data_IF_436803700607
#
_entry.id   IF_436803700607
#
_cell.length_a   1.000
_cell.length_b   1.000
_cell.length_c   1.000
_cell.angle_alpha   90.00
_cell.angle_beta   90.00
_cell.angle_gamma   90.00
#
_symmetry.space_group_name_H-M   'P 1'
#
loop_
_entity.id
_entity.type
_entity.pdbx_description
1 polymer ?
#
# COMPACT_ATOMS: atom_id res chain seq x y z
N UNK A 1 -9.91 -23.31 -3.08
CA UNK A 1 -10.79 -22.02 -2.98
C UNK A 1 -9.53 -21.33 -2.18
N UNK A 2 -9.17 -20.04 -2.69
CA UNK A 2 -8.35 -19.53 -1.65
C UNK A 2 -9.06 -18.21 -1.61
N UNK A 3 -9.02 -17.48 -0.44
CA UNK A 3 -9.13 -16.38 0.09
C UNK A 3 -8.07 -15.31 0.09
N UNK A 4 -8.36 -13.89 0.42
CA UNK A 4 -7.42 -13.37 0.10
C UNK A 4 -7.50 -11.96 1.32
N UNK A 5 -6.18 -11.53 2.33
CA UNK A 5 -6.56 -10.80 3.59
C UNK A 5 -5.75 -9.80 2.95
N UNK A 6 -6.51 -8.39 3.64
CA UNK A 6 -5.61 -6.99 3.38
C UNK A 6 -6.39 -6.03 4.30
N UNK A 7 -5.40 -4.97 4.59
CA UNK A 7 -5.66 -4.07 5.48
C UNK A 7 -5.08 -3.42 6.45
N UNK A 8 -4.85 -2.19 7.09
CA UNK A 8 -3.97 -2.17 8.11
C UNK A 8 -4.09 -2.78 9.38
N UNK A 9 -2.93 -3.68 9.58
CA UNK A 9 -2.71 -4.06 10.30
C UNK A 9 -0.80 -4.94 10.47
N UNK A 10 -0.75 -3.91 11.55
CA UNK A 10 1.18 -4.04 11.80
C UNK A 10 1.31 -4.97 12.75
N UNK A 11 1.83 -6.00 13.05
CA UNK A 11 2.19 -7.29 13.56
C UNK A 11 2.35 -6.66 14.87
N UNK A 12 3.46 -6.23 15.40
CA UNK A 12 3.19 -5.13 17.22
C UNK A 12 2.33 -4.86 17.58
N UNK A 13 1.62 -4.36 16.78
CA UNK A 13 -0.36 -3.53 16.83
C UNK A 13 -0.57 -4.56 17.36
N UNK A 14 -1.10 -5.87 16.34
CA UNK A 14 -1.91 -7.56 16.70
C UNK A 14 -1.37 -7.82 17.71
N UNK A 15 -0.06 -8.24 17.95
CA UNK A 15 0.23 -9.04 19.21
C UNK A 15 0.03 -7.83 20.66
N UNK A 16 -0.28 -6.52 20.67
CA UNK A 16 -0.38 -5.86 21.61
C UNK A 16 -1.64 -5.59 21.63
N UNK A 17 -2.67 -6.35 20.82
CA UNK A 17 -3.76 -6.20 20.80
C UNK A 17 -4.72 -4.93 20.66
N UNK A 18 -4.02 -4.15 19.77
CA UNK A 18 -4.56 -2.93 18.84
C UNK A 18 -5.23 -3.28 18.78
N UNK A 19 -6.69 -2.54 18.26
CA UNK A 19 -7.91 -2.27 18.05
C UNK A 19 -7.45 -2.39 15.91
N UNK A 20 -7.54 -3.31 15.30
CA UNK A 20 -7.23 -3.89 13.73
C UNK A 20 -8.47 -4.13 13.05
N UNK A 21 -8.44 -3.50 11.59
CA UNK A 21 -9.45 -4.29 10.97
C UNK A 21 -9.14 -4.45 9.87
N UNK A 22 -9.67 -5.78 9.06
CA UNK A 22 -9.08 -5.81 8.10
C UNK A 22 -10.23 -6.72 7.24
N UNK A 23 -10.14 -6.71 5.43
CA UNK A 23 -11.16 -7.52 4.53
C UNK A 23 -10.46 -8.61 4.41
N UNK A 24 -11.26 -10.00 4.63
CA UNK A 24 -11.21 -10.98 3.85
C UNK A 24 -12.06 -11.57 2.59
N UNK A 25 -11.23 -11.59 1.58
CA UNK A 25 -12.60 -11.78 0.33
C UNK A 25 -11.93 -13.31 -0.50
N UNK A 26 -13.29 -13.60 -0.48
CA UNK A 26 -13.37 -15.02 -1.12
C UNK A 26 -14.60 -14.76 -2.44
N UNK A 27 -14.24 -15.91 -3.62
CA UNK A 27 -15.68 -15.88 -4.52
C UNK A 27 -16.87 -16.20 -4.11
N UNK A 28 -16.57 -16.93 -2.68
CA UNK A 28 -17.77 -17.44 -2.10
C UNK A 28 -18.19 -16.79 -1.17
N UNK A 29 -19.17 -15.74 -0.79
CA UNK A 29 -18.83 -15.49 0.35
C UNK A 29 -19.30 -15.86 1.44
N UNK A 30 -20.09 -16.84 1.65
CA UNK A 30 -20.35 -17.88 2.78
C UNK A 30 -18.90 -18.34 3.36
N UNK A 31 -18.27 -18.57 2.72
CA UNK A 31 -16.41 -18.86 3.06
C UNK A 31 -15.96 -18.00 3.49
N UNK A 32 -16.13 -16.43 3.17
CA UNK A 32 -15.71 -15.41 3.38
C UNK A 32 -16.02 -14.99 4.90
N UNK A 33 -17.60 -14.96 5.06
CA UNK A 33 -18.32 -15.08 6.39
C UNK A 33 -17.84 -15.78 7.51
N UNK A 34 -17.62 -17.07 7.12
CA UNK A 34 -17.02 -18.39 7.66
C UNK A 34 -15.97 -18.13 8.45
N UNK A 35 -14.98 -17.43 7.46
CA UNK A 35 -13.50 -17.37 8.12
C UNK A 35 -13.86 -16.29 8.91
N UNK A 36 -14.45 -14.71 8.21
CA UNK A 36 -14.50 -13.65 9.53
C UNK A 36 -14.91 -13.90 10.98
N UNK A 37 -15.73 -15.00 10.93
CA UNK A 37 -16.21 -15.13 12.53
C UNK A 37 -15.26 -16.43 13.18
N UNK A 38 -14.37 -17.22 12.65
CA UNK A 38 -13.31 -17.71 13.50
C UNK A 38 -12.15 -16.84 13.69
N UNK A 39 -11.87 -15.83 12.39
CA UNK A 39 -10.69 -15.22 12.87
C UNK A 39 -10.93 -13.34 13.36
N UNK A 40 -12.51 -13.30 13.69
CA UNK A 40 -12.55 -12.22 14.62
C UNK A 40 -12.51 -12.10 16.08
N UNK A 41 -12.05 -10.98 16.39
CA UNK A 41 -11.88 -11.09 17.99
C UNK A 41 -12.76 -9.27 18.12
N UNK A 42 -12.34 -9.43 19.54
CA UNK A 42 -12.73 -7.77 20.23
C UNK A 42 -12.19 -6.92 19.83
N UNK A 43 -10.50 -7.14 19.57
CA UNK A 43 -9.67 -5.75 18.43
C UNK A 43 -8.82 -6.13 17.19
N UNK A 44 -9.56 -7.48 16.75
CA UNK A 44 -9.09 -8.04 15.56
C UNK A 44 -10.82 -8.42 14.50
N UNK A 45 -10.92 -7.10 14.21
CA UNK A 45 -12.29 -7.31 12.97
C UNK A 45 -12.17 -7.61 11.81
N UNK A 46 -12.68 -8.16 11.02
CA UNK A 46 -12.89 -8.89 9.68
C UNK A 46 -13.90 -8.24 8.73
N UNK A 47 -13.98 -7.63 8.08
CA UNK A 47 -15.00 -8.07 7.50
C UNK A 47 -14.67 -8.37 6.07
N UNK A 48 -16.18 -8.42 5.42
CA UNK A 48 -15.63 -9.57 4.00
C UNK A 48 -16.22 -9.07 3.17
N UNK A 49 -15.42 -9.51 1.63
CA UNK A 49 -15.66 -9.09 0.45
C UNK A 49 -15.55 -10.39 -0.89
N UNK A 50 -16.53 -10.66 -2.16
CA UNK A 50 -16.29 -10.95 -2.55
C UNK A 50 -15.15 -10.87 -3.99
N UNK A 51 -14.60 -9.59 -3.71
CA UNK A 51 -13.42 -9.10 -4.55
C UNK A 51 -11.87 -9.48 -4.31
N UNK A 52 -11.59 -10.50 -4.14
CA UNK A 52 -10.67 -11.27 -4.19
C UNK A 52 -9.19 -10.38 -4.95
N UNK A 53 -9.52 -9.90 -5.94
CA UNK A 53 -8.73 -9.24 -7.32
C UNK A 53 -8.18 -8.13 -6.53
N UNK A 54 -9.52 -7.54 -6.24
CA UNK A 54 -8.90 -5.82 -5.54
C UNK A 54 -8.65 -6.18 -4.06
N UNK A 55 -8.32 -7.18 -3.73
CA UNK A 55 -7.79 -6.93 -2.02
C UNK A 55 -6.36 -7.38 -2.17
N UNK A 56 -6.08 -8.07 -3.65
CA UNK A 56 -4.62 -8.59 -3.73
C UNK A 56 -4.05 -7.69 -4.47
N UNK A 57 -4.91 -6.93 -5.11
CA UNK A 57 -3.70 -5.73 -5.85
C UNK A 57 -3.76 -5.22 -5.41
N UNK A 58 -4.68 -4.69 -4.36
CA UNK A 58 -4.12 -3.22 -2.87
C UNK A 58 -3.56 -3.72 -2.59
N UNK A 59 -3.08 -5.20 -1.81
CA UNK A 59 -2.32 -5.31 -0.79
C UNK A 59 -0.55 -5.82 -1.66
N UNK A 60 -0.80 -5.53 -2.78
CA UNK A 60 0.82 -5.41 -3.93
C UNK A 60 1.19 -4.02 -4.04
N UNK A 61 0.08 -3.37 -4.86
CA UNK A 61 0.54 -1.83 -5.32
C UNK A 61 0.41 -1.35 -3.89
N UNK A 62 -0.19 -1.05 -3.43
CA UNK A 62 -0.16 0.04 -2.04
C UNK A 62 1.56 0.10 -1.98
N UNK A 63 2.20 -0.49 -2.01
CA UNK A 63 3.63 -0.76 -1.75
C UNK A 63 4.78 0.74 -2.42
N UNK A 64 3.94 0.53 -3.52
CA UNK A 64 4.70 1.30 -4.40
C UNK A 64 4.59 2.53 -4.39
N UNK A 65 3.48 3.15 -3.65
CA UNK A 65 2.87 4.33 -3.37
C UNK A 65 3.23 5.14 -2.04
N UNK A 66 3.18 4.01 -1.37
CA UNK A 66 3.65 3.92 0.08
C UNK A 66 5.31 4.81 0.16
N UNK A 67 6.02 4.13 -0.60
CA UNK A 67 7.48 4.61 -1.08
C UNK A 67 7.03 6.02 -1.89
N UNK A 68 6.46 6.92 -2.77
CA UNK A 68 6.17 7.75 -3.16
C UNK A 68 5.68 8.78 -2.30
N UNK A 69 4.48 8.23 -1.33
CA UNK A 69 4.48 9.36 -0.21
C UNK A 69 5.45 9.22 0.68
N UNK A 70 6.17 8.57 1.22
CA UNK A 70 7.58 9.16 1.85
C UNK A 70 8.44 9.64 1.14
N UNK A 71 8.69 9.51 0.17
CA UNK A 71 9.48 10.38 -0.51
C UNK A 71 9.40 11.97 -0.60
N UNK A 72 8.28 12.59 -0.31
CA UNK A 72 7.88 13.92 0.83
C UNK A 72 8.29 14.01 1.86
N UNK A 73 8.17 13.45 2.66
CA UNK A 73 9.00 13.43 4.04
C UNK A 73 10.51 13.68 3.81
N UNK A 74 11.30 13.02 2.98
CA UNK A 74 12.63 13.17 2.92
C UNK A 74 13.07 14.28 1.76
N UNK A 75 12.24 14.31 1.06
CA UNK A 75 12.40 15.99 -0.14
C UNK A 75 12.34 17.27 1.04
N UNK A 76 11.26 17.12 2.34
CA UNK A 76 10.93 18.28 3.10
C UNK A 76 12.25 18.28 4.12
N UNK A 77 13.09 17.05 4.43
CA UNK A 77 14.09 17.30 5.61
C UNK A 77 15.26 18.18 4.99
N UNK A 78 15.72 18.06 3.36
CA UNK A 78 16.93 18.91 3.11
C UNK A 78 16.05 20.56 2.45
N UNK A 79 15.21 20.77 2.60
CA UNK A 79 14.43 21.90 2.03
C UNK A 79 13.91 23.12 3.54
N UNK A 80 13.29 22.26 3.95
CA UNK A 80 12.39 23.08 5.46
C UNK A 80 12.35 22.53 7.00
N UNK A 81 11.65 23.23 7.32
CA UNK A 81 11.51 22.84 9.00
C UNK A 81 10.07 22.43 9.44
N UNK A 82 10.00 21.34 9.80
CA UNK A 82 8.57 21.17 10.39
C UNK A 82 7.72 20.16 9.59
N UNK A 83 6.17 20.34 8.94
CA UNK A 83 5.40 19.23 8.82
C UNK A 83 4.65 19.94 7.41
N UNK A 84 5.74 20.63 6.99
CA UNK A 84 5.49 20.95 5.13
C UNK A 84 5.36 20.06 4.37
N UNK A 85 5.51 19.21 4.44
CA UNK A 85 5.57 17.99 3.56
C UNK A 85 3.42 16.88 3.80
N UNK A 86 2.98 17.68 4.58
CA UNK A 86 1.75 17.10 4.71
C UNK A 86 1.00 17.60 3.80
N UNK A 87 1.17 18.65 2.94
CA UNK A 87 0.31 19.18 1.89
C UNK A 87 0.12 17.75 0.53
N UNK A 88 1.81 18.02 0.47
CA UNK A 88 2.21 17.11 -0.90
C UNK A 88 2.21 15.81 -0.41
N UNK A 89 2.47 15.18 0.68
CA UNK A 89 1.95 13.74 1.24
C UNK A 89 0.03 13.34 0.94
N UNK A 90 -0.54 14.42 1.33
CA UNK A 90 -2.35 14.50 1.09
C UNK A 90 -2.19 14.42 0.20
N UNK A 91 -1.48 14.85 -1.44
CA UNK A 91 -1.93 15.10 -2.85
C UNK A 91 -1.80 13.66 -3.96
N UNK A 92 -0.42 13.45 -2.85
CA UNK A 92 0.68 12.03 -3.12
C UNK A 92 -0.72 10.60 -3.24
N UNK A 93 -1.81 10.89 -1.89
CA UNK A 93 -2.41 10.00 -1.18
C UNK A 93 -3.35 9.61 -1.75
N UNK A 94 -4.01 11.02 -2.35
CA UNK A 94 -5.28 11.14 -3.43
C UNK A 94 -4.78 10.65 -4.91
N UNK A 95 -3.96 11.31 -5.10
CA UNK A 95 -3.37 10.34 -6.63
C UNK A 95 -3.00 8.81 -6.62
N UNK A 96 -2.53 8.50 -5.45
CA UNK A 96 -2.15 6.83 -5.42
C UNK A 96 -3.30 6.10 -5.43
N UNK A 97 -4.38 6.72 -4.36
CA UNK A 97 -5.66 6.28 -4.45
C UNK A 97 -6.48 6.22 -5.96
N UNK A 98 -6.24 7.08 -6.43
CA UNK A 98 -6.83 7.28 -8.42
C UNK A 98 -6.18 5.96 -9.17
N UNK A 99 -4.77 6.07 -8.82
CA UNK A 99 -3.85 5.06 -9.63
C UNK A 99 -3.91 3.91 -9.25
N UNK A 100 -4.48 3.59 -7.98
CA UNK A 100 -4.69 2.19 -7.09
C UNK A 100 -6.15 1.60 -7.99
N UNK A 101 -7.40 2.58 -8.19
CA UNK A 101 -8.28 2.30 -8.72
C UNK A 101 -8.06 1.87 -10.36
N UNK A 102 -7.51 2.38 -11.12
CA UNK A 102 -7.18 2.72 -12.46
C UNK A 102 -6.32 0.85 -12.51
N UNK A 103 -5.82 0.74 -11.70
CA UNK A 103 -5.08 -0.67 -11.80
C UNK A 103 -5.92 -1.94 -11.58
N UNK A 104 -6.54 -1.43 -9.81
CA UNK A 104 -7.58 -2.52 -9.59
C UNK A 104 -8.16 -3.03 -10.80
N UNK A 105 -9.03 -1.69 -11.89
CA UNK A 105 -10.12 -2.33 -12.17
C UNK A 105 -9.59 -3.09 -14.02
N UNK A 106 -8.24 -2.45 -13.95
CA UNK A 106 -7.41 -3.18 -15.07
C UNK A 106 -7.21 -4.51 -14.93
N UNK A 107 -7.14 -5.01 -13.97
CA UNK A 107 -6.89 -6.58 -12.79
C UNK A 107 -8.47 -7.26 -12.48
N UNK A 108 -9.54 -6.43 -12.85
CA UNK A 108 -11.18 -7.04 -12.23
C UNK A 108 -11.70 -6.99 -11.48
N UNK A 109 -10.38 -5.86 -10.38
CA UNK A 109 -10.73 -5.74 -9.04
C UNK A 109 -12.05 -4.40 -8.95
N UNK A 110 -12.71 -4.23 -8.00
CA UNK A 110 -13.27 -3.20 -7.77
C UNK A 110 -13.16 -1.72 -6.95
N UNK A 111 -13.44 -0.67 -7.70
CA UNK A 111 -12.55 0.48 -6.79
C UNK A 111 -12.79 0.69 -5.31
N UNK A 112 -14.41 0.72 -4.99
CA UNK A 112 -14.41 0.58 -3.65
C UNK A 112 -13.79 -0.28 -2.64
N UNK A 113 -13.30 -1.14 -3.16
CA UNK A 113 -12.25 -2.04 -2.75
C UNK A 113 -11.13 -1.02 -2.42
N UNK A 114 -10.76 -0.44 -3.04
CA UNK A 114 -9.48 0.72 -2.82
C UNK A 114 -9.90 1.75 -1.89
N UNK A 115 -10.65 2.08 -2.14
CA UNK A 115 -11.23 3.33 -1.15
C UNK A 115 -11.41 3.02 0.24
N UNK A 116 -11.67 1.28 0.61
CA UNK A 116 -11.88 0.74 1.46
C UNK A 116 -10.62 0.38 2.56
N UNK A 117 -10.73 -0.32 3.81
CA UNK A 117 -9.55 -0.70 3.89
C UNK A 117 -8.56 -1.54 3.49
N UNK A 118 -8.49 -2.69 2.77
CA UNK A 118 -7.54 -3.27 1.85
C UNK A 118 -6.53 -2.23 1.32
N UNK A 119 -6.94 -0.78 0.62
CA UNK A 119 -6.72 -0.30 -0.27
C UNK A 119 -5.82 1.22 0.82
N UNK A 120 -7.16 2.32 0.71
CA UNK A 120 -6.73 3.42 1.11
C UNK A 120 -5.84 3.11 2.33
N UNK A 121 -6.60 2.61 3.67
CA UNK A 121 -6.68 1.69 4.83
C UNK A 121 -5.52 1.36 5.31
N UNK A 122 -4.71 0.37 4.32
CA UNK A 122 -3.19 -0.14 4.61
C UNK A 122 -2.53 0.77 3.85
N UNK A 123 -2.96 1.65 2.84
CA UNK A 123 -1.82 2.84 2.13
C UNK A 123 -1.39 3.24 2.99
N UNK A 124 -2.55 3.98 4.08
CA UNK A 124 -2.66 5.22 5.11
C UNK A 124 -1.60 4.85 6.23
N UNK A 125 -1.55 3.85 6.67
CA UNK A 125 -0.54 2.67 7.90
C UNK A 125 0.79 2.05 7.22
N UNK A 126 0.92 1.93 5.56
CA UNK A 126 2.31 1.93 4.85
C UNK A 126 3.21 3.20 5.01
N UNK A 127 2.82 4.19 4.54
CA UNK A 127 2.65 5.54 4.31
C UNK A 127 3.49 6.03 5.70
N UNK A 128 2.74 5.84 6.89
CA UNK A 128 3.14 6.45 7.75
C UNK A 128 4.26 6.16 8.49
N UNK A 129 5.13 5.26 7.92
CA UNK A 129 6.48 4.25 8.48
C UNK A 129 6.70 2.99 8.19
N UNK A 130 5.95 2.78 6.97
CA UNK A 130 6.22 0.97 6.70
C UNK A 130 7.89 1.61 5.90
N UNK A 131 8.29 0.12 5.94
CA UNK A 131 9.48 0.07 5.38
C UNK A 131 9.52 0.28 3.59
N UNK A 132 8.64 0.38 3.12
CA UNK A 132 8.41 1.17 1.71
C UNK A 132 8.52 2.50 2.07
N UNK A 133 7.90 3.34 2.98
CA UNK A 133 8.09 4.24 3.40
C UNK A 133 9.38 5.29 3.70
N UNK A 134 10.02 4.59 4.40
CA UNK A 134 11.38 4.63 5.03
C UNK A 134 12.29 4.69 3.83
N UNK A 135 11.97 3.70 2.59
CA UNK A 135 13.27 3.72 1.25
C UNK A 135 12.74 5.19 0.46
N UNK A 136 11.38 5.12 0.41
CA UNK A 136 11.54 6.68 0.31
C UNK A 136 11.43 7.70 0.47
N UNK A 137 11.58 7.75 1.98
CA UNK A 137 12.04 9.29 2.35
C UNK A 137 13.94 8.80 2.42
N UNK A 138 14.22 8.02 2.11
CA UNK A 138 16.26 8.17 1.53
C UNK A 138 15.65 8.33 0.71
N UNK A 139 14.99 8.47 -0.62
CA UNK A 139 15.27 8.19 -1.93
C UNK A 139 14.86 9.83 -2.02
N UNK A 140 13.86 10.72 -1.35
CA UNK A 140 13.71 11.94 -0.78
C UNK A 140 14.61 12.73 -0.65
N UNK A 141 15.36 12.49 0.30
CA UNK A 141 16.81 12.99 0.89
C UNK A 141 18.16 13.10 0.07
N UNK A 142 18.44 12.41 -1.49
CA UNK A 142 18.95 12.64 -2.60
C UNK A 142 19.79 11.60 -2.47
N UNK A 143 19.38 10.54 -1.95
CA UNK A 143 20.14 9.29 -1.64
C UNK A 143 19.52 7.83 -2.70
N UNK A 144 20.37 7.75 -3.45
CA UNK A 144 20.13 6.83 -4.32
C UNK A 144 19.78 5.07 -3.93
N UNK A 145 18.65 4.57 -4.82
CA UNK A 145 18.12 3.53 -4.37
C UNK A 145 19.29 2.37 -3.75
N UNK A 146 19.64 2.26 -4.68
CA UNK A 146 21.27 0.78 -4.11
C UNK A 146 22.47 1.32 -2.87
N UNK A 147 22.62 2.68 -3.13
CA UNK A 147 23.09 2.82 -2.17
C UNK A 147 22.35 2.64 -0.51
N UNK A 148 21.26 3.36 -0.55
CA UNK A 148 19.97 3.46 0.63
C UNK A 148 19.85 1.86 0.98
N UNK A 149 19.86 1.16 0.27
CA UNK A 149 19.40 -0.44 0.43
C UNK A 149 20.95 -0.69 1.07
N UNK A 150 21.94 -0.77 0.25
CA UNK A 150 22.85 -1.17 1.06
C UNK A 150 23.49 -0.55 2.38
N UNK A 151 23.28 0.77 2.75
CA UNK A 151 24.29 0.80 3.97
C UNK A 151 22.95 1.63 4.74
N UNK A 152 22.09 1.58 4.39
CA UNK A 152 20.59 2.40 5.64
C UNK A 152 19.58 1.20 5.77
N UNK A 153 19.36 0.27 5.07
CA UNK A 153 18.51 -0.72 4.81
C UNK A 153 18.49 -2.23 4.27
N UNK A 154 20.12 -2.26 4.61
CA UNK A 154 20.68 -3.89 3.96
C UNK A 154 20.05 -5.42 4.17
N UNK A 155 18.82 -5.49 5.14
CA UNK A 155 18.25 -6.34 5.81
C UNK A 155 16.70 -6.47 5.24
N UNK A 156 16.26 -5.89 4.84
CA UNK A 156 14.69 -4.52 4.79
C UNK A 156 14.12 -5.25 3.16
N UNK A 157 13.38 -5.76 3.45
CA UNK A 157 12.65 -5.86 2.08
C UNK A 157 12.19 -5.20 1.41
N UNK A 158 12.16 -4.52 0.44
CA UNK A 158 11.22 -3.05 -0.35
C UNK A 158 10.15 -3.90 -1.11
N UNK A 159 9.46 -4.18 -0.86
CA UNK A 159 8.36 -4.80 -1.72
C UNK A 159 7.77 -3.64 -3.16
N UNK A 160 7.58 -3.15 -2.33
CA UNK A 160 7.28 -1.47 -3.67
C UNK A 160 8.73 -1.14 -4.88
N UNK A 161 9.68 -1.51 -4.22
CA UNK A 161 10.98 -1.23 -5.27
C UNK A 161 10.83 -2.40 -6.15
N UNK A 162 10.81 -3.76 -5.34
CA UNK A 162 10.86 -5.02 -6.15
C UNK A 162 9.86 -5.55 -7.48
N UNK A 163 8.64 -5.50 -7.08
CA UNK A 163 7.86 -4.89 -7.42
C UNK A 163 7.36 -4.24 -8.73
N UNK A 164 7.58 -2.70 -8.55
CA UNK A 164 8.34 -1.11 -9.81
C UNK A 164 8.98 -2.56 -10.87
N UNK A 165 10.58 -2.90 -10.54
CA UNK A 165 11.49 -3.41 -11.28
C UNK A 165 10.65 -4.09 -11.96
N UNK A 166 9.69 -5.79 -11.83
CA UNK A 166 9.24 -6.58 -12.65
C UNK A 166 7.89 -6.00 -13.00
N UNK A 167 7.66 -5.73 -12.77
CA UNK A 167 6.23 -5.10 -13.82
C UNK A 167 6.50 -3.30 -14.16
N UNK A 168 7.45 -2.32 -14.01
CA UNK A 168 7.00 -1.42 -14.57
C UNK A 168 7.53 -1.06 -16.28
N UNK A 169 8.22 -2.68 -16.77
CA UNK A 169 8.51 -2.09 -18.14
C UNK A 169 6.94 -2.23 -18.39
N UNK A 170 5.64 -3.05 -18.46
CA UNK A 170 4.22 -3.89 -18.34
C UNK A 170 3.79 -2.42 -18.06
N UNK A 171 3.58 -2.09 -17.39
CA UNK A 171 3.05 -0.86 -16.75
C UNK A 171 2.75 0.08 -17.84
N UNK A 172 3.99 0.57 -18.54
CA UNK A 172 3.81 1.32 -19.41
C UNK A 172 4.06 1.39 -20.75
N UNK A 173 3.98 -0.44 -20.96
CA UNK A 173 3.01 -0.78 -22.13
C UNK A 173 1.49 -0.40 -22.40
N UNK A 174 1.41 -0.74 -21.06
CA UNK A 174 -0.32 -1.54 -20.83
C UNK A 174 -1.36 0.00 -20.41
N UNK A 175 -0.35 1.01 -19.85
CA UNK A 175 -1.25 2.34 -19.78
C UNK A 175 -0.62 3.52 -20.96
N UNK A 176 -1.56 4.43 -19.92
CA UNK A 176 -0.92 6.03 -20.46
C UNK A 176 -0.32 6.71 -19.02
N UNK A 177 0.93 7.41 -19.21
CA UNK A 177 1.61 8.36 -18.40
C UNK A 177 0.71 9.69 -17.61
N UNK A 178 -1.04 9.69 -18.65
CA UNK A 178 -1.74 10.41 -18.12
C UNK A 178 -2.49 10.00 -17.20
N UNK A 179 -2.77 8.83 -16.77
CA UNK A 179 -3.30 8.17 -15.86
C UNK A 179 -2.53 7.45 -14.29
N UNK A 180 -1.38 7.22 -15.00
CA UNK A 180 -0.75 6.49 -13.87
C UNK A 180 0.65 7.65 -13.88
N UNK A 181 0.75 8.69 -13.75
CA UNK A 181 1.58 9.73 -13.17
C UNK A 181 2.99 9.29 -12.04
N UNK A 182 2.30 8.49 -11.56
CA UNK A 182 3.06 8.26 -10.08
C UNK A 182 3.66 6.97 -10.33
N UNK A 183 3.28 6.04 -10.99
CA UNK A 183 3.88 4.88 -11.18
C UNK A 183 4.69 4.55 -13.01
N UNK A 184 4.78 5.34 -13.14
CA UNK A 184 5.65 5.75 -14.83
C UNK A 184 6.52 7.13 -14.78
#
# INVERSE_FOLDING_TARGET
>A
NLSAVGGPCLAPGLANRVQSGVVIANKNLDTAKSLSKILSTDYYRVSVSSDINGVEVCAAIKNIFSMVIGAASGLNKTKSEGNLYLNTSAALVKQSVYEMEVFAEFLKGKKETVKGLAGLGDLYVSAAGGRNSKMGALIGEGIIFSEAKKNKMPNVTVEGADLIFEIGKRVKEDFDDKKLPLMI
#
